data_IF_601137771410
#
_entry.id   IF_601137771410
#
_cell.length_a   1.000
_cell.length_b   1.000
_cell.length_c   1.000
_cell.angle_alpha   90.00
_cell.angle_beta   90.00
_cell.angle_gamma   90.00
#
_symmetry.space_group_name_H-M   'P 1'
#
loop_
_entity.id
_entity.type
_entity.pdbx_description
1 polymer ?
#
# COMPACT_ATOMS: atom_id res chain seq x y z
N UNK A 1 21.71 -61.83 30.88
CA UNK A 1 21.09 -62.10 30.54
C UNK A 1 19.38 -61.17 30.21
N UNK A 2 19.73 -60.38 29.08
CA UNK A 2 18.66 -61.48 27.87
C UNK A 2 17.32 -61.17 28.50
N UNK A 3 16.66 -59.24 28.51
CA UNK A 3 15.05 -59.18 27.22
C UNK A 3 14.92 -57.28 27.13
N UNK A 4 15.34 -57.95 25.35
CA UNK A 4 14.71 -56.22 24.56
C UNK A 4 13.11 -55.90 24.39
N UNK A 5 12.88 -54.87 24.63
CA UNK A 5 11.75 -54.25 24.40
C UNK A 5 12.32 -52.57 23.74
N UNK A 6 12.20 -52.74 22.59
CA UNK A 6 11.82 -51.16 21.51
C UNK A 6 11.17 -50.79 21.85
N UNK A 7 11.19 -49.41 22.43
CA UNK A 7 10.76 -48.24 21.51
C UNK A 7 10.66 -47.44 20.48
N UNK A 8 9.78 -47.68 19.63
CA UNK A 8 9.60 -47.00 18.36
C UNK A 8 8.95 -45.26 18.26
N UNK A 9 10.29 -44.38 17.95
CA UNK A 9 10.39 -42.95 17.53
C UNK A 9 9.19 -42.86 16.60
N UNK A 10 8.25 -41.65 16.89
CA UNK A 10 7.22 -41.34 15.91
C UNK A 10 6.27 -40.46 16.84
N UNK A 11 7.02 -38.97 17.36
CA UNK A 11 5.75 -37.92 17.92
C UNK A 11 6.50 -37.13 17.09
N UNK A 12 6.18 -36.25 15.99
CA UNK A 12 6.33 -35.07 15.46
C UNK A 12 5.88 -34.86 13.59
N UNK A 13 4.21 -34.95 13.87
CA UNK A 13 3.73 -34.50 12.63
C UNK A 13 2.46 -34.49 13.32
N UNK A 14 1.64 -33.48 13.58
CA UNK A 14 0.03 -33.35 13.76
C UNK A 14 -0.14 -31.90 14.30
N UNK A 15 -1.50 -31.12 13.80
CA UNK A 15 -1.74 -30.24 14.28
C UNK A 15 -1.65 -28.70 13.80
N UNK A 16 -2.24 -28.85 12.22
CA UNK A 16 -2.68 -27.38 11.58
C UNK A 16 -3.82 -27.58 10.65
N UNK A 17 -5.14 -28.56 11.59
CA UNK A 17 -6.76 -27.80 11.24
C UNK A 17 -7.39 -27.48 12.34
N UNK A 18 -7.74 -25.94 12.06
CA UNK A 18 -8.80 -25.97 12.80
C UNK A 18 -9.26 -24.82 12.83
N UNK A 19 -9.96 -23.36 11.97
CA UNK A 19 -11.05 -23.18 12.02
C UNK A 19 -12.19 -23.57 11.16
N UNK A 20 -13.46 -23.86 11.11
CA UNK A 20 -14.67 -24.27 10.53
C UNK A 20 -15.65 -23.86 9.88
N UNK A 21 -16.04 -24.60 8.55
CA UNK A 21 -17.27 -24.91 8.30
C UNK A 21 -17.93 -23.40 7.45
N UNK A 22 -18.08 -23.52 6.68
CA UNK A 22 -18.81 -23.26 5.40
C UNK A 22 -19.02 -24.02 4.20
N UNK A 23 -19.83 -24.80 3.46
CA UNK A 23 -19.60 -25.80 2.67
C UNK A 23 -19.43 -25.13 1.15
N UNK A 24 -18.54 -24.91 0.66
CA UNK A 24 -18.08 -24.55 -0.51
C UNK A 24 -16.97 -25.69 -0.31
N UNK A 25 -16.67 -26.46 -1.47
CA UNK A 25 -15.25 -27.11 -2.02
C UNK A 25 -14.54 -26.48 -1.32
N UNK A 26 -13.55 -27.19 -0.30
CA UNK A 26 -12.36 -26.66 0.40
C UNK A 26 -11.27 -26.39 -0.36
N UNK A 27 -10.73 -24.70 -0.98
CA UNK A 27 -10.46 -24.66 -1.68
C UNK A 27 -8.73 -24.87 -0.94
N UNK A 28 -8.12 -24.94 -1.58
CA UNK A 28 -6.52 -25.21 -1.27
C UNK A 28 -5.67 -24.20 -0.28
N UNK A 29 -4.92 -24.39 1.16
CA UNK A 29 -4.63 -23.53 1.77
C UNK A 29 -3.75 -22.91 1.39
N UNK A 30 -2.82 -22.08 2.42
CA UNK A 30 -1.40 -21.85 1.90
C UNK A 30 -0.92 -22.19 2.32
N UNK A 31 0.82 -22.66 1.29
CA UNK A 31 1.27 -23.61 1.15
C UNK A 31 1.18 -24.41 0.17
N UNK A 32 0.18 -24.52 0.16
CA UNK A 32 -0.69 -25.81 -1.25
C UNK A 32 -0.39 -25.79 -2.24
N UNK A 33 0.43 -26.66 -2.53
CA UNK A 33 0.69 -26.98 -4.40
C UNK A 33 -0.03 -26.66 -5.47
N UNK A 34 -0.42 -25.50 -6.32
CA UNK A 34 -1.44 -25.08 -7.38
C UNK A 34 -0.73 -25.55 -8.64
N UNK A 35 -1.82 -25.33 -9.50
CA UNK A 35 -1.44 -25.48 -10.83
C UNK A 35 -2.22 -23.80 -11.21
N UNK A 36 -1.27 -22.90 -12.04
CA UNK A 36 -1.54 -21.66 -12.22
C UNK A 36 -2.73 -22.01 -13.51
N UNK A 37 -2.83 -22.73 -14.09
CA UNK A 37 -4.16 -22.43 -15.46
C UNK A 37 -5.54 -22.77 -14.25
N UNK A 38 -5.61 -22.69 -12.76
CA UNK A 38 -6.78 -23.01 -12.16
C UNK A 38 -6.12 -21.56 -11.18
N UNK A 39 -6.66 -20.55 -11.04
CA UNK A 39 -6.43 -19.49 -10.03
C UNK A 39 -7.64 -20.04 -9.10
N UNK A 40 -8.66 -20.50 -9.42
CA UNK A 40 -9.78 -21.24 -8.74
C UNK A 40 -9.47 -22.36 -7.51
N UNK A 41 -8.17 -23.15 -7.75
CA UNK A 41 -7.66 -23.90 -6.96
C UNK A 41 -7.23 -23.62 -5.69
N UNK A 42 -7.20 -21.87 -5.33
CA UNK A 42 -6.76 -21.53 -3.99
C UNK A 42 -8.10 -21.13 -3.77
N UNK A 43 -7.95 -21.21 -2.04
CA UNK A 43 -9.41 -20.49 -1.62
C UNK A 43 -9.02 -19.09 -1.93
N UNK A 44 -10.62 -18.41 -1.35
CA UNK A 44 -10.91 -17.19 -1.46
C UNK A 44 -9.41 -16.04 -0.65
N UNK A 45 -8.94 -15.12 -1.43
CA UNK A 45 -8.08 -14.43 -0.85
C UNK A 45 -6.54 -14.47 -1.01
N UNK A 46 -6.37 -15.75 -2.10
CA UNK A 46 -5.50 -16.22 -2.07
C UNK A 46 -5.31 -16.81 -3.32
N UNK A 47 -3.79 -16.99 -3.74
CA UNK A 47 -3.29 -16.66 -5.62
C UNK A 47 -2.50 -18.03 -5.46
N UNK A 48 -2.44 -18.96 -7.18
CA UNK A 48 -1.21 -19.79 -7.30
C UNK A 48 -0.49 -18.71 -8.13
N UNK A 49 0.66 -18.93 -7.31
CA UNK A 49 1.94 -18.12 -7.25
C UNK A 49 3.17 -19.20 -7.26
N UNK A 50 3.96 -18.69 -8.20
CA UNK A 50 5.50 -19.36 -8.37
C UNK A 50 6.39 -17.94 -8.13
N UNK A 51 7.38 -17.84 -7.47
CA UNK A 51 8.24 -17.16 -7.12
C UNK A 51 9.62 -17.85 -7.63
N UNK A 52 9.76 -18.81 -9.01
CA UNK A 52 10.76 -18.79 -9.48
C UNK A 52 11.04 -18.05 -10.33
N UNK A 53 12.19 -17.66 -10.93
CA UNK A 53 13.38 -18.26 -10.95
C UNK A 53 14.28 -18.76 -9.49
N UNK A 54 14.16 -18.19 -8.02
CA UNK A 54 14.53 -18.04 -7.20
C UNK A 54 14.80 -19.01 -6.56
N UNK A 55 16.13 -19.37 -6.10
CA UNK A 55 17.04 -20.36 -5.50
C UNK A 55 15.95 -20.53 -4.28
N UNK A 56 15.55 -22.35 -4.03
CA UNK A 56 14.18 -22.45 -2.97
C UNK A 56 12.94 -22.47 -3.66
N UNK A 57 12.84 -22.50 -4.94
CA UNK A 57 11.45 -22.26 -5.54
C UNK A 57 11.03 -23.77 -5.78
N UNK A 58 10.10 -24.40 -5.28
CA UNK A 58 9.35 -25.39 -5.72
C UNK A 58 8.19 -25.05 -6.60
N UNK A 59 7.28 -25.99 -6.45
CA UNK A 59 5.98 -25.94 -7.57
C UNK A 59 5.29 -24.59 -6.98
N UNK A 60 4.44 -24.28 -8.20
CA UNK A 60 3.68 -22.99 -7.75
C UNK A 60 3.28 -23.29 -6.27
N UNK A 61 2.50 -22.36 -5.82
CA UNK A 61 1.92 -22.73 -4.48
C UNK A 61 0.72 -21.39 -3.98
N UNK A 62 -0.37 -21.83 -3.67
CA UNK A 62 -1.54 -21.27 -2.99
C UNK A 62 -0.66 -19.87 -1.67
N UNK A 63 -0.96 -18.59 -2.34
CA UNK A 63 0.03 -17.50 -0.85
C UNK A 63 -1.15 -16.59 -1.03
N UNK A 64 -0.99 -15.84 0.06
CA UNK A 64 -1.95 -14.93 0.39
C UNK A 64 -1.84 -13.77 -0.43
N UNK A 65 -3.58 -13.17 -0.61
CA UNK A 65 -3.09 -11.65 -0.96
C UNK A 65 -3.53 -10.95 -0.64
N UNK A 66 -4.91 -11.62 0.77
CA UNK A 66 -5.61 -10.47 1.08
C UNK A 66 -5.59 -10.73 2.48
N UNK A 67 -5.18 -10.06 3.71
CA UNK A 67 -5.12 -9.65 5.29
C UNK A 67 -7.13 -10.39 5.63
N UNK A 68 -6.76 -10.18 6.78
CA UNK A 68 -7.59 -10.31 7.43
C UNK A 68 -8.64 -8.48 7.90
N UNK A 69 -9.57 -8.26 7.12
CA UNK A 69 -10.32 -6.82 7.72
C UNK A 69 -10.20 -6.97 9.40
N UNK A 70 -9.37 -5.73 9.78
CA UNK A 70 -9.47 -5.76 11.21
C UNK A 70 -10.76 -5.14 11.68
N UNK A 71 -11.68 -4.64 10.78
CA UNK A 71 -12.73 -3.90 10.86
C UNK A 71 -13.68 -5.25 11.41
N UNK A 72 -13.41 -6.54 11.41
CA UNK A 72 -13.82 -7.40 11.98
C UNK A 72 -14.22 -7.59 13.81
N UNK A 73 -13.33 -6.93 14.37
CA UNK A 73 -13.27 -6.82 15.55
C UNK A 73 -14.09 -5.66 16.29
N UNK A 74 -14.44 -4.74 14.95
CA UNK A 74 -15.08 -3.96 15.35
C UNK A 74 -14.67 -2.38 15.39
N UNK A 75 -14.66 -1.11 15.20
CA UNK A 75 -14.29 -0.18 14.42
C UNK A 75 -14.07 1.19 15.79
N UNK A 76 -14.11 0.48 17.09
CA UNK A 76 -14.15 1.17 18.17
C UNK A 76 -13.10 1.78 18.86
N UNK A 77 -11.87 1.66 18.07
CA UNK A 77 -10.28 1.85 18.30
C UNK A 77 -9.80 3.01 17.24
N UNK A 78 -9.04 3.94 18.43
CA UNK A 78 -8.38 5.27 17.18
C UNK A 78 -7.78 4.83 15.78
N UNK A 79 -7.86 5.37 15.03
CA UNK A 79 -7.57 5.01 13.91
C UNK A 79 -6.18 4.35 13.72
N UNK A 80 -5.04 5.40 14.58
CA UNK A 80 -3.95 4.93 14.63
C UNK A 80 -3.52 3.55 15.67
N UNK A 81 -4.48 2.90 16.17
CA UNK A 81 -4.78 1.77 16.40
C UNK A 81 -4.87 0.28 15.61
N UNK A 82 -4.42 0.71 14.35
CA UNK A 82 -5.09 -0.03 13.17
C UNK A 82 -3.63 -0.50 12.31
N UNK A 83 -3.71 -1.56 11.70
CA UNK A 83 -2.57 -0.93 10.77
C UNK A 83 -3.12 -2.10 9.05
N UNK A 84 -2.52 -1.33 8.29
CA UNK A 84 -2.96 -1.40 6.65
C UNK A 84 -2.09 -1.79 5.97
N UNK A 85 -1.97 -2.98 5.03
CA UNK A 85 -1.34 -3.32 4.13
C UNK A 85 -1.25 -2.17 3.21
N UNK A 86 -0.14 -1.73 2.83
CA UNK A 86 0.58 -0.99 1.85
C UNK A 86 0.81 -0.78 0.93
N UNK A 87 0.77 -0.41 -0.43
CA UNK A 87 1.59 -0.60 -1.79
C UNK A 87 2.53 0.71 -2.19
N UNK A 88 4.03 0.28 -2.10
CA UNK A 88 4.85 1.22 -2.95
C UNK A 88 4.84 1.33 -4.80
N UNK A 89 4.32 2.44 -5.21
CA UNK A 89 4.01 2.77 -6.43
C UNK A 89 2.90 2.61 -6.58
N UNK A 90 1.49 2.27 -6.19
CA UNK A 90 0.96 1.91 -6.10
C UNK A 90 0.05 1.78 -7.62
N UNK A 91 0.45 2.50 -8.71
CA UNK A 91 0.54 2.95 -9.63
C UNK A 91 0.96 2.15 -10.94
N UNK A 92 2.59 2.01 -10.36
CA UNK A 92 3.36 1.71 -11.53
C UNK A 92 3.06 0.11 -11.81
N UNK A 93 2.51 -0.33 -12.48
CA UNK A 93 1.57 -1.72 -12.83
C UNK A 93 2.40 -2.44 -13.77
N UNK A 94 2.98 -3.54 -14.10
CA UNK A 94 3.58 -4.57 -14.84
C UNK A 94 2.77 -4.64 -16.54
N UNK A 95 3.44 -3.97 -16.94
CA UNK A 95 2.61 -4.32 -18.66
C UNK A 95 1.97 -2.94 -18.99
N UNK A 96 1.79 -2.09 -18.04
CA UNK A 96 1.12 -0.61 -18.26
C UNK A 96 1.67 -0.66 -19.88
N UNK A 97 0.03 0.09 -20.13
CA UNK A 97 0.22 0.32 -21.80
C UNK A 97 0.71 1.80 -21.65
N UNK A 98 1.73 2.41 -22.66
CA UNK A 98 1.91 3.82 -23.05
C UNK A 98 0.80 4.40 -23.22
N UNK A 99 0.46 5.69 -22.05
CA UNK A 99 -0.07 6.58 -22.25
C UNK A 99 0.51 8.18 -22.91
N UNK A 100 1.44 8.22 -23.41
CA UNK A 100 2.37 9.33 -23.72
C UNK A 100 2.74 9.34 -25.21
N UNK A 101 2.62 7.76 -25.95
CA UNK A 101 3.20 7.24 -26.99
C UNK A 101 4.64 6.99 -26.95
N UNK A 102 5.25 7.10 -25.59
CA UNK A 102 6.49 6.38 -25.55
C UNK A 102 6.28 5.06 -24.92
N UNK A 103 6.87 4.42 -25.00
CA UNK A 103 7.27 2.84 -24.07
C UNK A 103 7.69 3.20 -22.90
N UNK A 104 7.03 2.61 -21.67
CA UNK A 104 7.16 2.32 -19.93
C UNK A 104 8.57 1.44 -19.74
N UNK A 105 10.10 2.06 -19.63
CA UNK A 105 10.93 1.34 -19.42
C UNK A 105 10.80 1.92 -18.39
N UNK A 106 10.38 2.81 -17.02
CA UNK A 106 10.68 2.34 -15.23
C UNK A 106 10.24 1.26 -14.83
N UNK A 107 10.50 0.92 -14.49
CA UNK A 107 10.37 -0.53 -13.36
C UNK A 107 9.04 0.03 -12.67
N UNK A 108 8.66 -1.88 -12.54
CA UNK A 108 6.87 -1.64 -12.11
C UNK A 108 7.32 -2.01 -10.61
N UNK A 109 6.15 -1.62 -10.20
CA UNK A 109 6.07 -1.95 -8.37
C UNK A 109 5.22 -2.93 -8.21
N UNK A 110 3.71 -2.79 -8.52
CA UNK A 110 2.30 -3.96 -8.69
C UNK A 110 2.14 -4.67 -10.06
N UNK A 111 0.92 -5.53 -9.66
CA UNK A 111 0.72 -6.47 -10.99
C UNK A 111 -0.71 -6.11 -11.01
N UNK A 112 -1.42 -5.48 -9.87
CA UNK A 112 -2.83 -5.40 -9.99
C UNK A 112 -2.96 -3.77 -9.84
N UNK A 113 -4.11 -3.27 -10.57
CA UNK A 113 -4.69 -2.15 -10.81
C UNK A 113 -5.28 -1.50 -9.62
N UNK A 114 -5.29 -0.07 -8.76
CA UNK A 114 -5.40 0.31 -7.81
C UNK A 114 -7.04 -0.37 -7.22
N UNK A 115 -7.38 -0.38 -8.54
CA UNK A 115 -9.17 -1.30 -7.76
C UNK A 115 -9.18 -2.17 -7.15
N UNK A 116 -7.89 -3.25 -8.04
CA UNK A 116 -8.10 -4.54 -7.41
C UNK A 116 -7.37 -4.58 -6.37
N UNK A 117 -5.71 -3.64 -6.28
CA UNK A 117 -5.32 -3.60 -4.55
C UNK A 117 -6.15 -3.46 -3.73
N UNK A 118 -7.05 -2.61 -3.72
CA UNK A 118 -8.46 -2.07 -3.12
C UNK A 118 -9.17 -3.44 -2.61
N UNK A 119 -9.59 -3.82 -3.29
CA UNK A 119 -10.54 -5.13 -3.76
C UNK A 119 -9.55 -6.38 -3.04
N UNK A 120 -8.27 -6.00 -3.22
CA UNK A 120 -7.73 -7.14 -2.08
C UNK A 120 -7.17 -6.77 -1.01
N UNK A 121 -7.83 -5.92 -0.20
CA UNK A 121 -7.69 -5.21 1.63
C UNK A 121 -6.43 -4.39 1.63
N UNK A 122 -6.20 -3.51 0.59
CA UNK A 122 -4.89 -2.69 0.63
C UNK A 122 -5.80 -1.50 1.08
N UNK A 123 -4.88 -0.78 1.62
CA UNK A 123 -5.93 0.60 2.42
C UNK A 123 -4.83 1.72 2.92
N UNK A 124 -3.57 1.64 2.64
CA UNK A 124 -2.47 2.57 2.28
C UNK A 124 -1.60 2.37 0.60
N UNK A 125 -1.53 3.43 0.02
CA UNK A 125 -1.24 3.77 -1.48
C UNK A 125 -0.12 4.73 -1.28
N UNK A 126 1.06 3.97 -1.71
CA UNK A 126 2.52 5.20 -2.23
C UNK A 126 1.78 5.84 -3.57
N UNK A 127 1.86 7.02 -4.00
CA UNK A 127 2.15 7.77 -5.24
C UNK A 127 2.89 8.58 -5.29
N UNK A 128 3.92 8.89 -6.62
CA UNK A 128 5.18 9.67 -6.59
C UNK A 128 4.30 10.72 -8.02
N UNK A 129 3.78 12.23 -7.79
CA UNK A 129 3.23 12.92 -8.30
C UNK A 129 4.20 13.94 -8.55
N UNK A 130 3.94 14.45 -10.44
CA UNK A 130 4.51 15.33 -11.21
C UNK A 130 3.72 16.23 -11.95
N UNK A 131 3.93 17.86 -12.02
CA UNK A 131 3.67 18.36 -13.00
C UNK A 131 4.12 17.89 -14.80
N UNK A 132 3.11 17.71 -14.98
CA UNK A 132 3.66 16.74 -16.79
C UNK A 132 2.58 17.10 -17.63
N UNK A 133 3.46 17.29 -18.78
CA UNK A 133 2.48 17.37 -19.80
C UNK A 133 0.69 18.37 -19.36
N UNK A 134 0.82 19.72 -18.65
CA UNK A 134 -0.27 20.37 -17.93
C UNK A 134 -1.07 19.86 -17.45
N UNK A 135 -0.68 18.28 -16.86
CA UNK A 135 -1.80 17.78 -15.79
C UNK A 135 -0.49 17.23 -14.88
N UNK A 136 -1.05 16.46 -13.76
CA UNK A 136 -0.32 15.94 -12.46
C UNK A 136 -0.16 14.69 -13.18
N UNK A 137 0.64 14.31 -13.22
CA UNK A 137 0.97 12.25 -13.62
C UNK A 137 1.73 11.83 -12.71
N UNK A 138 1.22 10.50 -12.38
CA UNK A 138 2.00 9.49 -11.65
C UNK A 138 3.24 8.52 -12.53
N UNK A 139 4.65 9.26 -12.07
CA UNK A 139 5.78 8.55 -12.86
C UNK A 139 6.69 8.12 -11.88
N UNK A 140 7.35 7.08 -12.05
CA UNK A 140 8.60 6.33 -11.37
C UNK A 140 9.85 7.08 -11.74
N UNK A 141 10.04 7.88 -11.71
CA UNK A 141 10.97 8.72 -12.32
C UNK A 141 12.01 9.33 -11.70
N UNK A 142 13.00 9.86 -12.10
CA UNK A 142 14.16 11.10 -10.70
C UNK A 142 14.28 12.44 -11.51
N UNK A 143 15.17 12.74 -10.46
CA UNK A 143 15.76 14.41 -10.80
C UNK A 143 14.65 15.39 -10.39
N UNK A 144 13.15 15.02 -9.95
CA UNK A 144 12.20 16.04 -9.31
C UNK A 144 11.54 16.25 -10.87
N UNK A 145 11.95 15.22 -12.07
CA UNK A 145 11.04 15.41 -13.29
C UNK A 145 10.07 14.31 -13.27
N UNK A 146 9.10 14.63 -13.97
CA UNK A 146 8.88 13.43 -15.16
C UNK A 146 8.93 13.25 -16.87
N UNK A 147 9.49 12.10 -16.86
CA UNK A 147 9.90 11.64 -18.27
C UNK A 147 8.82 10.56 -19.15
N UNK A 148 8.85 10.85 -20.32
CA UNK A 148 7.39 10.05 -20.94
C UNK A 148 7.93 8.61 -20.93
N UNK A 149 9.26 7.96 -20.48
CA UNK A 149 9.43 6.97 -20.70
C UNK A 149 9.15 6.16 -19.03
N UNK A 150 8.80 7.19 -17.92
CA UNK A 150 8.54 6.67 -16.73
C UNK A 150 7.14 7.24 -16.58
N UNK A 151 6.41 7.75 -17.38
CA UNK A 151 4.97 8.70 -17.41
C UNK A 151 4.11 7.43 -17.50
N UNK A 152 3.47 6.54 -16.17
CA UNK A 152 2.63 5.50 -16.08
C UNK A 152 1.09 5.89 -16.42
N UNK A 153 0.71 6.97 -15.32
CA UNK A 153 -0.76 7.06 -15.84
C UNK A 153 -0.95 8.72 -15.51
N UNK A 154 -2.27 9.43 -15.74
CA UNK A 154 -2.32 10.87 -15.34
C UNK A 154 -3.21 10.69 -13.38
N UNK A 155 -2.31 11.17 -12.51
CA UNK A 155 -2.76 10.75 -11.36
C UNK A 155 -4.65 11.03 -11.12
N UNK A 156 -5.31 11.70 -12.09
CA UNK A 156 -7.05 12.10 -12.42
C UNK A 156 -7.28 10.78 -12.49
N UNK A 157 -6.89 9.58 -12.75
CA UNK A 157 -7.27 8.12 -13.18
C UNK A 157 -7.21 7.52 -11.98
N UNK A 158 -6.06 7.27 -11.10
CA UNK A 158 -6.14 6.70 -10.22
C UNK A 158 -7.14 7.21 -9.21
N UNK A 159 -6.96 8.66 -8.65
CA UNK A 159 -7.75 9.31 -8.13
C UNK A 159 -9.14 8.99 -8.52
N UNK A 160 -9.72 9.27 -9.02
CA UNK A 160 -11.53 8.28 -9.72
C UNK A 160 -11.35 7.39 -9.46
N UNK A 161 -10.48 5.46 -9.51
CA UNK A 161 -10.25 4.61 -9.26
C UNK A 161 -10.73 4.63 -7.69
N UNK A 162 -9.84 5.55 -6.85
CA UNK A 162 -9.80 5.51 -5.22
C UNK A 162 -11.44 6.07 -5.50
N UNK A 163 -11.88 7.13 -5.71
CA UNK A 163 -13.21 7.83 -5.86
C UNK A 163 -14.64 6.41 -5.63
N UNK A 164 -14.59 5.65 -7.05
CA UNK A 164 -15.11 4.91 -7.31
C UNK A 164 -15.45 4.04 -6.23
N UNK A 165 -14.30 3.46 -5.91
CA UNK A 165 -14.08 2.84 -4.61
C UNK A 165 -14.79 2.69 -3.27
N UNK A 166 -14.55 3.89 -2.63
CA UNK A 166 -14.90 4.65 -1.73
C UNK A 166 -16.56 5.07 -1.44
N UNK A 167 -17.45 5.18 -2.92
CA UNK A 167 -18.60 5.28 -3.30
C UNK A 167 -19.20 4.05 -2.81
N UNK A 168 -18.69 3.01 -3.20
CA UNK A 168 -18.92 1.30 -3.25
C UNK A 168 -19.11 0.82 -2.25
N UNK A 169 -17.86 1.25 -1.13
CA UNK A 169 -17.66 0.66 0.20
C UNK A 169 -17.34 1.92 1.08
N UNK A 170 -19.28 2.46 1.59
CA UNK A 170 -19.24 3.68 2.59
C UNK A 170 -18.28 2.96 3.69
N UNK A 171 -17.48 1.77 4.20
CA UNK A 171 -17.40 1.95 5.79
C UNK A 171 -15.69 1.45 5.23
N UNK A 172 -15.35 2.30 4.05
CA UNK A 172 -13.92 2.09 4.29
C UNK A 172 -13.25 3.45 4.09
N UNK A 173 -11.83 3.17 4.76
CA UNK A 173 -11.03 4.54 4.90
C UNK A 173 -9.93 4.01 4.13
N UNK A 174 -9.10 4.96 3.09
CA UNK A 174 -8.30 4.93 2.02
C UNK A 174 -7.18 6.01 2.59
N UNK A 175 -5.81 5.58 2.83
CA UNK A 175 -4.73 6.40 3.20
C UNK A 175 -3.80 6.45 1.99
N UNK A 176 -3.12 8.12 1.24
CA UNK A 176 -2.46 8.21 0.28
C UNK A 176 -1.05 8.92 0.80
N UNK A 177 -0.20 8.41 0.40
CA UNK A 177 0.94 9.26 0.48
C UNK A 177 1.68 9.30 -0.74
N UNK A 178 1.92 10.72 -0.57
CA UNK A 178 2.13 11.11 -1.94
C UNK A 178 3.88 11.92 -2.08
N UNK A 179 4.68 11.41 -2.95
CA UNK A 179 6.16 11.65 -2.70
C UNK A 179 5.67 13.22 -3.99
N UNK A 180 5.57 14.04 -3.20
CA UNK A 180 5.14 15.47 -4.34
C UNK A 180 6.19 16.45 -5.03
N UNK A 181 6.19 16.02 -6.04
CA UNK A 181 7.29 16.77 -7.51
C UNK A 181 6.52 17.81 -7.96
N UNK A 182 5.12 17.85 -7.21
CA UNK A 182 3.75 18.91 -8.51
C UNK A 182 4.08 20.41 -7.54
N UNK A 183 4.00 21.40 -8.50
CA UNK A 183 3.14 22.67 -8.41
C UNK A 183 2.36 22.92 -6.91
N UNK A 184 2.33 24.21 -6.36
CA UNK A 184 1.58 24.83 -5.52
C UNK A 184 -0.12 24.69 -6.32
N UNK A 185 -0.85 23.58 -5.41
CA UNK A 185 -2.46 24.11 -5.84
C UNK A 185 -2.30 22.60 -7.16
N UNK A 186 -1.44 21.94 -7.62
CA UNK A 186 -1.50 20.86 -8.70
C UNK A 186 -2.54 20.00 -7.79
N UNK A 187 -2.00 19.00 -6.86
CA UNK A 187 -2.66 18.02 -6.51
C UNK A 187 -3.80 18.43 -5.71
N UNK A 188 -4.34 19.79 -5.30
CA UNK A 188 -5.56 19.78 -4.49
C UNK A 188 -6.83 20.16 -6.01
N UNK A 189 -6.35 20.69 -7.05
CA UNK A 189 -6.77 20.69 -8.46
C UNK A 189 -7.50 19.11 -9.07
N UNK A 190 -6.55 18.17 -8.69
CA UNK A 190 -6.75 16.74 -9.36
C UNK A 190 -7.36 16.14 -7.94
N UNK A 191 -7.28 16.44 -6.69
CA UNK A 191 -8.43 15.90 -5.82
C UNK A 191 -9.80 16.47 -5.85
N UNK A 192 -9.77 17.99 -6.10
CA UNK A 192 -11.10 18.22 -5.98
C UNK A 192 -12.13 18.03 -7.28
N UNK A 193 -11.03 17.73 -8.91
CA UNK A 193 -11.74 17.49 -10.40
C UNK A 193 -11.56 15.68 -9.73
N UNK A 194 -11.21 15.10 -8.86
CA UNK A 194 -11.67 13.81 -8.99
C UNK A 194 -12.92 13.52 -8.36
N UNK A 195 -13.63 14.49 -7.42
CA UNK A 195 -14.52 14.52 -6.53
C UNK A 195 -14.48 13.47 -5.43
N UNK A 196 -12.74 13.74 -4.74
CA UNK A 196 -12.64 13.24 -3.29
C UNK A 196 -12.38 14.23 -2.14
N UNK A 197 -12.56 15.24 -2.45
CA UNK A 197 -12.63 16.26 -1.69
C UNK A 197 -13.82 15.84 -0.68
N UNK A 198 -14.65 15.48 -0.52
CA UNK A 198 -15.97 15.25 -0.33
C UNK A 198 -15.43 14.30 0.96
N UNK A 199 -14.29 13.52 0.85
CA UNK A 199 -13.87 12.18 1.69
C UNK A 199 -12.53 12.59 2.72
N UNK A 200 -12.21 14.20 2.30
CA UNK A 200 -10.79 14.35 2.67
C UNK A 200 -11.17 14.62 4.27
N UNK A 201 -10.20 13.85 4.90
CA UNK A 201 -10.19 13.86 6.32
C UNK A 201 -9.38 15.55 6.61
N UNK A 202 -9.78 16.79 7.11
CA UNK A 202 -9.35 17.64 7.13
C UNK A 202 -7.75 17.99 7.68
N UNK A 203 -7.17 18.58 7.18
CA UNK A 203 -5.65 18.63 8.01
C UNK A 203 -5.55 19.60 9.47
N UNK A 204 -6.49 19.99 9.76
CA UNK A 204 -6.76 21.28 10.69
C UNK A 204 -7.18 20.29 11.92
N UNK A 205 -8.25 19.21 11.59
CA UNK A 205 -8.96 18.31 12.60
C UNK A 205 -7.65 16.92 12.82
N UNK A 206 -6.11 16.99 12.42
CA UNK A 206 -5.27 16.27 12.35
C UNK A 206 -5.08 16.04 14.34
N UNK A 207 -5.09 15.46 14.45
CA UNK A 207 -4.00 15.06 16.16
C UNK A 207 -3.06 15.30 15.86
N UNK A 208 -2.21 16.30 16.46
CA UNK A 208 -0.99 16.87 16.80
C UNK A 208 -0.40 16.18 17.82
N UNK A 209 1.27 16.32 18.06
CA UNK A 209 1.84 16.09 19.62
C UNK A 209 1.69 14.42 20.07
N UNK A 210 1.87 13.78 18.95
CA UNK A 210 1.08 12.33 19.35
C UNK A 210 0.09 11.64 20.20
N UNK A 211 -1.20 12.41 19.46
CA UNK A 211 -2.71 12.36 20.10
C UNK A 211 -3.25 10.95 19.41
N UNK A 212 -4.17 10.32 19.80
CA UNK A 212 -5.13 9.67 19.43
C UNK A 212 -6.02 9.90 18.03
N UNK A 213 -5.69 9.38 16.95
CA UNK A 213 -6.68 9.85 15.90
C UNK A 213 -8.25 9.39 16.39
N UNK A 214 -9.33 10.34 15.98
CA UNK A 214 -10.67 9.88 15.93
C UNK A 214 -10.90 8.40 16.16
N UNK A 215 -12.06 7.95 16.17
CA UNK A 215 -12.36 6.30 16.19
C UNK A 215 -12.53 6.35 14.97
N UNK A 216 -12.54 4.91 14.67
CA UNK A 216 -12.64 4.11 13.10
C UNK A 216 -14.21 4.85 12.42
N UNK A 217 -14.90 4.37 13.92
CA UNK A 217 -16.24 4.98 13.48
C UNK A 217 -16.51 6.22 13.23
N UNK A 218 -15.99 7.18 13.82
CA UNK A 218 -16.51 8.26 13.47
C UNK A 218 -15.66 9.22 12.56
N UNK A 219 -14.51 8.76 11.88
CA UNK A 219 -13.91 9.16 10.45
C UNK A 219 -14.75 8.66 9.62
N UNK A 220 -15.47 7.42 9.88
CA UNK A 220 -16.74 6.80 8.77
C UNK A 220 -17.85 7.19 8.55
N UNK A 221 -18.81 7.86 9.52
CA UNK A 221 -19.55 8.16 9.94
C UNK A 221 -19.65 9.96 9.81
N UNK A 222 -18.59 10.39 9.63
CA UNK A 222 -18.24 11.91 9.47
C UNK A 222 -17.73 12.03 7.98
N UNK A 223 -17.61 10.67 7.12
CA UNK A 223 -17.01 10.76 5.87
C UNK A 223 -15.92 11.25 5.90
N UNK A 224 -14.96 11.61 6.50
CA UNK A 224 -13.39 11.90 6.96
C UNK A 224 -12.96 10.49 6.36
N UNK A 225 -13.14 9.75 5.34
CA UNK A 225 -12.64 8.38 4.67
C UNK A 225 -11.34 8.39 3.66
N UNK A 226 -10.76 9.70 3.57
CA UNK A 226 -9.62 9.71 2.58
C UNK A 226 -8.73 10.49 3.71
N UNK A 227 -7.26 9.96 3.54
CA UNK A 227 -6.10 10.52 4.21
C UNK A 227 -5.48 10.72 3.13
N UNK A 228 -4.81 12.39 3.46
CA UNK A 228 -3.85 12.02 1.71
C UNK A 228 -2.68 12.99 2.39
N UNK A 229 -1.47 12.77 2.54
CA UNK A 229 -0.05 13.07 3.19
C UNK A 229 0.61 13.38 2.11
N UNK A 230 1.40 14.76 1.95
CA UNK A 230 2.28 14.95 0.91
C UNK A 230 3.68 15.01 1.38
N UNK A 231 4.71 15.07 0.91
CA UNK A 231 6.19 14.71 1.29
C UNK A 231 6.70 16.54 1.25
N UNK A 232 5.73 17.28 0.83
CA UNK A 232 6.14 19.08 0.43
C UNK A 232 5.53 19.48 1.63
N UNK A 233 6.01 20.13 1.97
CA UNK A 233 5.97 21.57 3.08
C UNK A 233 5.53 22.56 2.22
N UNK A 234 4.19 22.83 3.27
CA UNK A 234 3.19 24.24 2.61
C UNK A 234 2.10 24.04 1.85
N UNK A 235 1.87 22.53 1.47
CA UNK A 235 0.55 21.92 0.45
C UNK A 235 -0.66 22.50 1.18
N UNK A 236 -0.52 21.76 2.71
CA UNK A 236 -1.87 22.56 3.22
C UNK A 236 -2.36 23.68 2.54
N UNK A 237 -2.00 24.74 3.09
CA UNK A 237 -2.52 25.95 2.15
C UNK A 237 -3.00 26.14 1.07
N UNK A 238 -1.85 25.43 0.01
CA UNK A 238 -2.50 25.36 -1.26
C UNK A 238 -2.86 24.42 -1.87
N UNK A 239 -3.00 23.05 -1.43
CA UNK A 239 -3.70 21.89 -2.17
C UNK A 239 -4.88 21.02 -0.72
N UNK A 240 -4.75 21.58 0.64
CA UNK A 240 -5.55 21.06 1.52
C UNK A 240 -5.07 19.72 2.04
N UNK A 241 -3.66 19.49 1.62
CA UNK A 241 -3.03 18.07 2.03
C UNK A 241 -1.99 18.43 3.45
N UNK A 242 -2.15 17.10 4.53
CA UNK A 242 -1.06 17.47 5.16
C UNK A 242 0.32 16.82 4.79
N UNK A 243 0.96 17.93 5.52
CA UNK A 243 2.59 17.31 5.55
C UNK A 243 3.36 16.60 6.58
N UNK A 244 3.21 15.49 6.03
CA UNK A 244 3.63 13.72 5.89
C UNK A 244 4.47 13.71 7.17
N UNK A 245 5.40 14.23 6.82
CA UNK A 245 6.52 14.34 8.79
C UNK A 245 6.09 14.86 9.71
N UNK A 246 4.57 15.85 10.25
CA UNK A 246 4.28 16.15 10.60
C UNK A 246 3.00 14.81 11.54
N UNK A 247 2.84 13.94 11.23
CA UNK A 247 2.12 13.49 11.56
C UNK A 247 3.23 11.67 11.58
N UNK A 248 3.15 11.37 10.46
CA UNK A 248 4.50 10.09 10.10
C UNK A 248 5.60 9.80 10.62
N UNK A 249 6.16 8.78 11.30
CA UNK A 249 7.16 8.01 11.53
C UNK A 249 7.71 6.81 10.13
N UNK A 250 8.39 7.26 9.21
CA UNK A 250 9.13 6.26 8.42
C UNK A 250 10.07 5.46 8.24
N UNK A 251 10.66 4.27 8.21
CA UNK A 251 11.57 3.57 8.05
C UNK A 251 12.50 4.38 6.40
N UNK A 252 13.53 3.89 6.91
CA UNK A 252 14.84 3.38 5.48
C UNK A 252 13.92 2.66 4.30
N UNK A 253 13.57 3.22 3.19
CA UNK A 253 13.11 2.46 2.03
C UNK A 253 14.10 1.37 1.26
N UNK A 254 14.55 0.70 0.55
CA UNK A 254 15.51 0.10 -0.31
C UNK A 254 16.12 -1.00 0.35
N UNK A 255 17.26 -0.99 -0.12
CA UNK A 255 18.55 -1.93 0.14
C UNK A 255 18.56 -1.69 1.80
N UNK A 256 19.04 -0.56 2.12
CA UNK A 256 19.10 0.05 3.17
C UNK A 256 17.94 0.04 4.39
N UNK A 257 16.84 -0.09 3.93
CA UNK A 257 15.85 -0.65 4.69
C UNK A 257 15.89 -2.07 4.94
N UNK A 258 16.09 -3.12 4.26
CA UNK A 258 15.99 -4.40 4.31
C UNK A 258 16.75 -4.85 5.08
N UNK A 259 18.17 -4.21 6.12
CA UNK A 259 18.39 -4.70 6.80
C UNK A 259 17.54 -5.30 8.33
N UNK A 260 18.33 -6.75 8.35
CA UNK A 260 17.78 -7.35 9.54
C UNK A 260 18.24 -6.78 10.93
N UNK A 261 16.80 -7.10 11.95
CA UNK A 261 17.08 -6.58 12.78
C UNK A 261 17.32 -5.62 13.58
N UNK A 262 16.84 -4.54 12.62
CA UNK A 262 17.07 -3.20 12.82
C UNK A 262 15.65 -2.44 11.94
N UNK A 263 15.65 -0.94 11.93
CA UNK A 263 14.49 -0.36 11.98
C UNK A 263 14.96 1.23 11.41
N UNK A 264 15.86 1.47 10.70
CA UNK A 264 16.14 2.53 10.18
C UNK A 264 15.48 3.61 9.61
N UNK A 265 15.79 4.74 9.80
CA UNK A 265 14.51 6.15 10.03
C UNK A 265 15.06 6.59 8.44
N UNK A 266 14.27 7.24 7.96
CA UNK A 266 14.52 8.33 6.87
C UNK A 266 15.32 9.18 7.08
N UNK A 267 15.98 10.04 6.63
CA UNK A 267 16.49 11.17 6.97
C UNK A 267 15.83 12.51 7.23
N UNK A 268 14.89 12.33 6.24
CA UNK A 268 13.96 13.73 7.12
C UNK A 268 12.64 13.13 8.61
N UNK A 269 12.49 11.62 8.57
CA UNK A 269 11.56 11.35 9.80
C UNK A 269 12.42 11.58 10.46
N UNK A 270 11.71 11.76 11.72
CA UNK A 270 11.83 12.18 13.32
C UNK A 270 12.49 10.39 13.48
N UNK A 271 13.48 10.51 14.58
CA UNK A 271 13.60 9.22 15.63
C UNK A 271 12.69 8.23 15.47
N UNK A 272 12.99 6.93 15.19
CA UNK A 272 11.70 6.15 15.51
C UNK A 272 11.03 6.25 16.53
N UNK A 273 11.51 5.86 17.72
CA UNK A 273 11.69 6.17 19.19
C UNK A 273 10.07 7.59 19.75
N UNK A 274 10.31 8.69 18.78
CA UNK A 274 9.95 9.92 18.83
C UNK A 274 8.79 9.73 19.20
N UNK A 275 7.69 9.99 20.38
CA UNK A 275 6.22 9.73 20.11
C UNK A 275 5.41 10.82 19.58
N UNK A 276 5.89 11.95 19.10
CA UNK A 276 5.56 13.32 18.58
C UNK A 276 4.52 13.21 17.39
N UNK A 277 5.01 11.86 16.53
CA UNK A 277 4.08 11.62 15.54
C UNK A 277 3.71 9.85 15.88
N UNK A 278 2.08 9.91 15.69
CA UNK A 278 1.07 8.98 16.12
C UNK A 278 0.76 7.73 15.12
N UNK A 279 1.40 8.27 13.58
CA UNK A 279 1.15 7.19 12.61
C UNK A 279 2.88 6.87 12.63
N UNK A 280 3.06 5.07 12.18
CA UNK A 280 4.04 4.84 11.18
C UNK A 280 3.70 4.16 10.10
N UNK A 281 4.93 4.38 9.04
CA UNK A 281 5.11 3.65 7.77
C UNK A 281 6.46 2.75 8.14
N UNK A 282 6.11 1.85 7.73
CA UNK A 282 7.16 0.63 7.39
C UNK A 282 7.40 0.30 6.11
N UNK A 283 8.82 0.45 5.30
CA UNK A 283 9.33 0.85 4.19
C UNK A 283 9.89 -1.05 3.77
N UNK A 284 9.42 -1.58 3.31
CA UNK A 284 9.87 -3.61 3.18
C UNK A 284 10.11 -4.01 2.30
N UNK A 285 11.01 -2.89 1.26
CA UNK A 285 11.04 -3.13 -0.57
C UNK A 285 12.16 -3.02 -0.77
N UNK A 286 12.86 -3.32 -1.96
CA UNK A 286 14.38 -3.42 -2.41
C UNK A 286 14.24 -1.79 -3.21
N UNK A 287 15.84 -1.36 -3.66
CA UNK A 287 15.87 -0.51 -4.08
C UNK A 287 15.16 -0.30 -5.49
N UNK A 288 15.63 -1.58 -6.48
CA UNK A 288 15.07 -1.76 -7.30
C UNK A 288 14.08 -3.15 -7.59
N UNK A 289 12.86 -2.40 -7.89
CA UNK A 289 11.33 -3.25 -7.63
C UNK A 289 11.86 -4.96 -8.31
N UNK A 290 12.12 -5.93 -7.98
CA UNK A 290 12.08 -7.53 -8.34
C UNK A 290 10.43 -7.86 -7.87
N UNK A 291 9.65 -8.70 -8.61
CA UNK A 291 9.01 -9.56 -8.61
C UNK A 291 9.56 -10.95 -7.73
N UNK A 292 11.14 -11.59 -8.12
CA UNK A 292 11.52 -12.59 -7.33
C UNK A 292 12.00 -11.94 -6.26
N UNK A 293 12.18 -10.66 -5.70
CA UNK A 293 12.73 -10.30 -4.68
C UNK A 293 11.76 -10.25 -3.38
N UNK A 294 10.66 -9.59 -4.05
CA UNK A 294 9.58 -9.09 -3.25
C UNK A 294 9.00 -10.53 -2.83
N UNK A 295 9.32 -11.64 -3.49
CA UNK A 295 8.25 -12.57 -2.96
C UNK A 295 9.23 -13.44 -1.58
N UNK A 296 10.86 -13.04 -1.61
CA UNK A 296 11.17 -13.08 -0.69
C UNK A 296 11.15 -12.38 0.58
N UNK A 297 11.49 -11.43 0.34
CA UNK A 297 11.39 -9.78 1.78
C UNK A 297 9.67 -10.19 1.80
N UNK A 298 8.71 -10.66 1.29
CA UNK A 298 7.36 -10.46 1.56
C UNK A 298 6.50 -11.52 2.61
N UNK A 299 7.98 -12.51 3.02
CA UNK A 299 7.78 -13.61 3.47
C UNK A 299 8.26 -13.21 4.86
N UNK A 300 8.92 -14.55 5.84
CA UNK A 300 9.28 -14.56 7.06
C UNK A 300 9.98 -13.49 7.81
N UNK A 301 11.21 -12.45 6.37
CA UNK A 301 12.04 -11.48 7.20
C UNK A 301 11.00 -10.26 7.07
N UNK A 302 9.64 -10.02 6.11
CA UNK A 302 8.65 -9.26 6.52
C UNK A 302 8.40 -9.14 8.07
N UNK A 303 7.67 -10.46 8.18
CA UNK A 303 7.00 -10.34 9.87
C UNK A 303 8.75 -9.76 10.75
N UNK A 304 9.28 -10.52 10.84
CA UNK A 304 11.08 -10.26 11.59
C UNK A 304 10.69 -8.75 11.29
N UNK A 305 10.75 -7.62 10.39
CA UNK A 305 10.91 -6.61 10.42
C UNK A 305 9.80 -5.61 11.49
N UNK A 306 8.80 -5.92 11.04
CA UNK A 306 7.91 -5.69 12.29
C UNK A 306 8.21 -5.89 13.69
N UNK A 307 8.61 -7.01 14.24
CA UNK A 307 9.53 -7.14 15.39
C UNK A 307 10.37 -6.00 15.69
N UNK A 308 11.14 -5.64 15.07
CA UNK A 308 12.36 -5.08 14.78
C UNK A 308 12.38 -3.31 15.16
N UNK A 309 10.98 -3.06 14.25
CA UNK A 309 10.22 -1.57 14.47
C UNK A 309 9.24 -1.58 15.51
N UNK A 310 8.90 -2.85 15.79
CA UNK A 310 8.16 -2.31 17.49
C UNK A 310 9.09 -2.29 18.16
N UNK A 311 10.30 -2.90 18.63
CA UNK A 311 11.05 -2.69 19.43
C UNK A 311 12.10 -1.35 19.35
N UNK A 312 12.21 -0.77 18.09
CA UNK A 312 12.98 0.93 17.81
C UNK A 312 11.86 1.75 18.00
N UNK A 313 10.59 1.68 17.62
CA UNK A 313 9.38 2.72 17.96
C UNK A 313 8.15 2.74 18.91
N UNK A 314 9.54 2.64 20.06
CA UNK A 314 8.53 2.57 21.42
C UNK A 314 7.23 2.18 21.61
N UNK A 315 7.86 0.71 21.10
CA UNK A 315 6.47 -0.43 21.43
C UNK A 315 5.77 -0.05 20.54
N UNK A 316 5.50 0.50 19.54
CA UNK A 316 4.33 1.07 18.60
C UNK A 316 4.65 -0.04 17.56
N UNK A 317 3.43 -0.67 17.29
CA UNK A 317 3.66 -1.43 16.01
C UNK A 317 3.36 -0.53 14.52
N UNK A 318 3.76 -0.65 13.58
CA UNK A 318 3.33 -0.44 12.29
C UNK A 318 1.85 0.02 11.79
N UNK A 319 1.17 1.50 11.84
CA UNK A 319 0.09 1.79 11.18
C UNK A 319 0.18 1.29 9.59
N UNK A 320 1.24 1.29 8.75
CA UNK A 320 1.18 1.18 7.67
C UNK A 320 2.66 0.12 7.20
N UNK A 321 2.30 -0.86 6.04
CA UNK A 321 3.33 -2.12 5.72
C UNK A 321 3.14 -1.76 4.22
N UNK A 322 4.48 -1.07 3.99
CA UNK A 322 4.73 -0.64 2.53
C UNK A 322 5.45 -2.03 1.90
N UNK A 323 5.18 -2.20 0.63
CA UNK A 323 5.74 -3.64 0.23
C UNK A 323 5.38 -3.25 -1.29
N UNK A 324 6.62 -3.64 -2.31
CA UNK A 324 6.43 -3.98 -3.97
C UNK A 324 5.85 -4.89 -3.98
N UNK A 325 4.86 -5.58 -4.71
CA UNK A 325 4.41 -6.77 -5.45
C UNK A 325 3.79 -7.54 -4.14
N UNK A 326 2.71 -6.83 -3.74
CA UNK A 326 2.12 -7.27 -2.58
C UNK A 326 1.53 -8.93 -2.63
N UNK A 327 1.15 -9.44 -3.66
CA UNK A 327 0.79 -10.39 -4.01
C UNK A 327 2.03 -11.61 -4.64
N UNK A 328 2.93 -11.72 -4.18
CA UNK A 328 4.35 -12.36 -4.12
C UNK A 328 4.74 -12.76 -3.05
N UNK A 329 4.87 -13.62 -2.34
CA UNK A 329 5.37 -14.30 -1.65
C UNK A 329 5.33 -15.52 -0.87
N UNK A 330 6.17 -16.47 -0.24
CA UNK A 330 6.00 -17.84 0.37
C UNK A 330 5.17 -17.82 1.20
N UNK A 331 3.67 -18.50 1.06
CA UNK A 331 2.50 -18.79 1.67
C UNK A 331 1.62 -17.32 1.99
N UNK A 332 1.86 -17.09 3.49
CA UNK A 332 1.07 -16.32 4.22
C UNK A 332 1.04 -14.64 3.40
N UNK A 333 2.78 -14.03 3.13
CA UNK A 333 3.05 -12.69 2.91
C UNK A 333 2.88 -11.24 3.44
N UNK A 334 2.81 -10.48 3.17
CA UNK A 334 2.32 -8.99 3.58
C UNK A 334 1.02 -9.09 4.27
N UNK A 335 0.08 -9.66 3.18
CA UNK A 335 -1.20 -9.69 4.79
C UNK A 335 -1.02 -10.68 5.80
N UNK A 336 -0.23 -11.96 5.80
CA UNK A 336 -0.30 -11.99 7.36
C UNK A 336 0.43 -11.25 8.07
N UNK A 337 1.19 -10.56 7.96
CA UNK A 337 2.82 -9.21 8.55
C UNK A 337 1.47 -8.46 9.16
N UNK A 338 -0.01 -7.93 8.20
CA UNK A 338 -0.85 -6.80 8.30
C UNK A 338 -1.49 -7.48 9.44
N UNK A 339 -1.98 -9.10 9.30
CA UNK A 339 -2.53 -9.96 10.48
C UNK A 339 -2.03 -9.89 12.07
N UNK A 340 -0.59 -10.20 12.01
CA UNK A 340 -0.20 -9.89 12.80
C UNK A 340 0.04 -9.03 13.47
N UNK A 341 0.67 -7.49 13.24
CA UNK A 341 0.50 -6.43 13.72
C UNK A 341 -1.02 -5.87 14.10
N UNK A 342 -2.15 -6.20 13.18
CA UNK A 342 -3.18 -5.85 13.99
C UNK A 342 -3.72 -6.37 15.07
N UNK A 343 -3.42 -7.77 15.47
CA UNK A 343 -3.52 -9.02 16.37
C UNK A 343 -2.50 -8.27 17.61
N UNK A 344 -1.30 -8.00 17.61
CA UNK A 344 -0.81 -7.62 18.57
C UNK A 344 -1.13 -5.83 19.27
N UNK A 345 -1.29 -5.32 18.14
CA UNK A 345 -2.01 -3.39 18.48
C UNK A 345 -3.78 -3.73 18.56
N UNK A 346 -4.76 -4.21 18.61
CA UNK A 346 -5.68 -4.69 18.89
C UNK A 346 -6.24 -5.72 20.03
N UNK A 347 -5.92 -6.54 20.23
CA UNK A 347 -6.06 -7.50 20.96
C UNK A 347 -4.82 -8.51 21.69
N UNK A 348 -3.69 -7.92 21.40
CA UNK A 348 -2.47 -8.36 22.19
C UNK A 348 -2.20 -10.13 21.43
N UNK A 349 -2.62 -10.54 20.49
CA UNK A 349 -2.89 -11.43 20.14
C UNK A 349 -1.26 -12.15 19.10
N UNK A 350 -1.10 -12.92 19.15
CA UNK A 350 0.01 -12.99 17.92
C UNK A 350 -0.39 -12.59 16.56
N UNK A 351 -1.85 -13.45 16.18
CA UNK A 351 -2.27 -12.52 14.88
C UNK A 351 -3.97 -11.96 15.13
N UNK A 352 -4.47 -11.30 14.80
CA UNK A 352 -5.74 -10.90 14.58
C UNK A 352 -6.90 -12.01 14.60
N UNK A 353 -6.88 -13.13 13.38
CA UNK A 353 -7.25 -14.33 13.82
C UNK A 353 -7.53 -15.34 15.09
N UNK A 354 -6.73 -14.41 16.26
CA UNK A 354 -6.80 -15.00 17.26
C UNK A 354 -7.67 -13.93 18.52
N UNK A 355 -8.02 -13.09 18.11
CA UNK A 355 -8.64 -12.32 18.87
C UNK A 355 -9.96 -12.58 19.09
N UNK A 356 -10.37 -12.56 20.36
CA UNK A 356 -11.75 -12.46 21.13
C UNK A 356 -13.11 -11.43 21.35
N UNK A 357 -13.76 -11.58 20.12
CA UNK A 357 -14.39 -10.00 20.44
C UNK A 357 -14.77 -9.77 21.87
N UNK A 358 -14.95 -8.63 22.77
CA UNK A 358 -15.46 -8.25 23.61
C UNK A 358 -14.38 -9.29 25.14
N UNK A 359 -13.38 -9.67 24.74
CA UNK A 359 -12.39 -10.69 25.69
C UNK A 359 -11.34 -9.05 26.17
N UNK A 360 -10.68 -9.37 27.35
CA UNK A 360 -9.47 -8.38 27.68
C UNK A 360 -8.45 -8.21 26.75
N UNK A 361 -7.65 -7.21 26.71
CA UNK A 361 -6.53 -7.70 25.97
C UNK A 361 -5.79 -8.77 25.99
N UNK A 362 -4.68 -9.26 25.32
CA UNK A 362 -4.07 -10.89 25.66
C UNK A 362 -5.12 -12.01 25.66
N UNK A 363 -6.90 -12.25 25.60
CA UNK A 363 -7.47 -13.08 25.81
C UNK A 363 -7.47 -13.59 24.37
N UNK A 364 -6.48 -14.80 23.98
CA UNK A 364 -6.84 -15.47 22.69
C UNK A 364 -7.13 -16.77 22.27
N UNK A 365 -7.69 -16.72 21.11
CA UNK A 365 -8.28 -18.46 21.25
C UNK A 365 -7.61 -19.29 20.99
N UNK A 366 -6.76 -19.37 20.88
CA UNK A 366 -4.94 -20.25 20.68
C UNK A 366 -4.56 -19.75 21.36
N UNK A 367 -3.80 -20.69 22.76
CA UNK A 367 -2.62 -20.03 23.65
C UNK A 367 -1.37 -19.99 22.86
N UNK A 368 -1.26 -18.48 22.93
CA UNK A 368 0.26 -18.42 21.92
C UNK A 368 1.16 -19.18 22.60
N UNK A 369 2.45 -20.01 21.58
CA UNK A 369 3.05 -20.82 22.25
C UNK A 369 4.21 -20.14 23.19
N UNK A 370 3.92 -20.57 24.80
CA UNK A 370 5.22 -20.13 25.15
C UNK A 370 6.43 -19.28 24.51
N UNK A 371 6.47 -18.23 24.42
CA UNK A 371 7.71 -17.83 24.12
C UNK A 371 8.94 -18.95 24.25
N UNK A 372 9.90 -19.63 22.64
CA UNK A 372 10.80 -20.63 23.61
C UNK A 372 11.61 -19.39 24.21
N UNK A 373 12.11 -20.22 25.37
CA UNK A 373 13.83 -19.56 25.91
C UNK A 373 14.32 -19.74 24.86
N UNK A 374 15.75 -18.67 25.29
CA UNK A 374 16.50 -18.59 24.38
C UNK A 374 17.52 -19.69 24.45
N UNK A 375 17.65 -20.71 23.00
CA UNK A 375 18.48 -21.71 23.03
C UNK A 375 19.78 -21.02 23.40
N UNK A 376 20.51 -21.67 24.70
CA UNK A 376 21.89 -21.34 24.79
C UNK A 376 23.09 -22.35 23.92
N UNK A 377 23.89 -21.70 23.58
CA UNK A 377 24.75 -22.13 22.65
C UNK A 377 24.92 -23.53 22.30
N UNK A 378 24.63 -23.81 20.65
CA UNK A 378 25.64 -25.15 20.18
C UNK A 378 26.08 -24.77 19.00
N UNK A 379 27.44 -24.43 19.17
CA UNK A 379 28.73 -25.01 18.06
C UNK A 379 28.40 -24.08 17.24
N UNK A 380 30.07 -22.94 17.22
CA UNK A 380 30.38 -22.60 15.79
C UNK A 380 30.63 -23.12 14.86
N UNK A 381 30.17 -23.03 13.35
CA UNK A 381 31.29 -23.45 12.58
C UNK A 381 32.52 -22.82 12.53
N UNK A 382 33.11 -23.82 11.51
CA UNK A 382 34.76 -22.99 11.02
C UNK A 382 34.62 -22.17 10.46
N UNK A 383 36.03 -20.96 10.74
CA UNK A 383 36.20 -19.62 9.68
C UNK A 383 35.84 -19.74 8.14
N UNK A 384 34.95 -19.13 7.87
CA UNK A 384 35.42 -18.99 6.09
C UNK A 384 36.51 -17.69 6.03
N UNK A 385 37.12 -18.28 4.79
CA UNK A 385 37.94 -17.68 4.25
C UNK A 385 38.03 -16.12 3.71
N UNK A 386 38.67 -15.29 3.60
CA UNK A 386 38.52 -13.61 3.63
C UNK A 386 37.49 -13.84 2.01
N UNK A 387 36.71 -12.80 2.06
CA UNK A 387 35.88 -12.63 0.87
C UNK A 387 36.68 -11.95 -0.37
N UNK A 388 37.24 -11.55 -1.24
CA UNK A 388 37.60 -10.57 -2.26
C UNK A 388 36.65 -8.95 -1.89
N UNK A 389 37.84 -8.13 -1.74
CA UNK A 389 37.58 -7.03 -1.69
C UNK A 389 36.52 -6.21 -2.65
N UNK A 390 35.42 -5.55 -2.25
CA UNK A 390 34.35 -4.84 -3.16
C UNK A 390 34.43 -4.20 -4.18
N UNK A 391 34.31 -4.48 -5.28
CA UNK A 391 34.62 -3.83 -6.78
C UNK A 391 33.94 -2.53 -6.82
N UNK A 392 34.06 -1.56 -6.74
CA UNK A 392 33.25 -0.56 -6.60
C UNK A 392 32.01 -0.06 -7.88
N UNK A 393 30.99 -0.21 -7.04
CA UNK A 393 29.60 0.31 -8.09
C UNK A 393 29.64 1.62 -7.94
N UNK A 394 29.01 2.66 -8.47
CA UNK A 394 29.08 3.86 -8.44
C UNK A 394 27.93 4.65 -7.60
N UNK A 395 28.34 5.38 -6.64
CA UNK A 395 27.27 6.00 -5.68
C UNK A 395 26.63 6.50 -6.44
N UNK A 396 25.21 6.02 -6.69
CA UNK A 396 24.16 7.48 -6.95
C UNK A 396 24.10 8.21 -5.84
N UNK A 397 24.56 9.58 -6.14
CA UNK A 397 24.09 10.74 -4.45
C UNK A 397 22.77 10.60 -4.10
N UNK A 398 22.14 10.50 -2.73
CA UNK A 398 20.87 10.68 -2.45
C UNK A 398 20.31 12.15 -2.49
N UNK A 399 19.34 12.22 -3.40
CA UNK A 399 18.41 13.39 -3.39
C UNK A 399 18.80 14.30 -2.52
N UNK A 400 18.93 15.41 -2.73
CA UNK A 400 19.43 16.40 -1.67
C UNK A 400 17.99 17.42 -1.57
N UNK A 401 17.20 17.85 -0.49
CA UNK A 401 15.98 18.76 -0.08
C UNK A 401 16.62 20.23 -0.49
N UNK A 402 15.40 20.54 -1.87
CA UNK A 402 15.26 21.78 -2.19
C UNK A 402 15.98 22.93 -1.06
N UNK A 403 17.26 23.50 -1.08
CA UNK A 403 17.86 24.71 -0.32
C UNK A 403 16.58 25.78 -0.99
N UNK A 404 15.94 26.44 0.18
CA UNK A 404 15.38 27.44 0.17
C UNK A 404 16.49 28.71 0.62
N UNK A 405 17.23 29.08 -0.22
CA UNK A 405 17.43 30.37 -0.12
C UNK A 405 16.58 31.61 0.06
N UNK A 406 16.77 32.47 1.27
CA UNK A 406 16.67 33.09 2.38
C UNK A 406 17.43 34.43 2.09
N UNK A 407 17.30 35.18 1.11
CA UNK A 407 17.73 36.07 0.96
C UNK A 407 17.19 37.60 1.68
N UNK A 408 17.89 37.84 2.52
CA UNK A 408 17.26 38.99 3.43
C UNK A 408 17.77 40.53 3.11
N UNK A 409 16.24 41.56 3.76
CA UNK A 409 15.87 42.50 3.69
C UNK A 409 17.36 43.45 3.75
N UNK A 410 17.21 45.02 2.50
CA UNK A 410 18.09 45.64 2.98
C UNK A 410 17.41 46.58 1.58
N UNK A 411 16.52 48.01 2.19
CA UNK A 411 16.68 49.18 1.87
C UNK A 411 15.69 49.86 1.03
N UNK A 412 14.92 50.38 1.45
CA UNK A 412 13.94 51.61 1.58
C UNK A 412 13.94 52.67 0.57
N UNK A 413 12.75 52.99 -0.20
CA UNK A 413 12.22 54.58 -0.87
C UNK A 413 10.72 53.97 -0.44
N UNK A 414 10.02 55.42 -0.36
CA UNK A 414 8.74 55.55 0.10
C UNK A 414 7.59 55.51 -0.73
N UNK A 415 6.42 55.58 -0.91
CA UNK A 415 5.42 55.52 -1.43
C UNK A 415 3.84 56.42 -1.95
N UNK A 416 3.32 56.26 -2.86
CA UNK A 416 2.31 57.90 -2.98
C UNK A 416 0.69 56.15 -3.54
N UNK A 417 -0.27 56.54 -2.69
CA UNK A 417 -1.11 56.25 -2.67
C UNK A 417 -2.38 56.58 -3.92
N UNK A 418 -3.30 55.93 -4.33
CA UNK A 418 -4.57 56.53 -4.45
C UNK A 418 -5.44 55.19 -4.48
N UNK A 419 -6.67 55.71 -3.26
CA UNK A 419 -7.82 54.72 -3.27
C UNK A 419 -9.15 55.11 -3.75
N UNK A 420 -9.61 54.11 -3.85
CA UNK A 420 -11.50 53.92 -4.07
C UNK A 420 -12.19 54.88 -5.13
N UNK A 421 -13.05 54.33 -5.95
CA UNK A 421 -14.66 54.68 -5.12
C UNK A 421 -15.41 53.13 -5.79
N UNK A 422 -16.92 52.87 -5.71
CA UNK A 422 -17.43 52.18 -6.04
C UNK A 422 -18.94 52.37 -6.56
N UNK A 423 -19.57 52.26 -7.36
CA UNK A 423 -20.64 52.34 -8.12
C UNK A 423 -22.14 51.51 -8.35
N UNK A 424 -23.23 51.57 -7.03
CA UNK A 424 -23.84 50.45 -7.76
C UNK A 424 -24.82 51.50 -8.39
N UNK A 425 -25.66 51.02 -9.56
CA UNK A 425 -27.29 51.82 -10.01
C UNK A 425 -27.99 50.78 -10.45
N UNK A 426 -28.59 50.52 -10.04
CA UNK A 426 -30.15 50.10 -10.48
C UNK A 426 -30.96 50.13 -11.90
N UNK A 427 -31.91 49.38 -12.75
CA UNK A 427 -32.47 49.89 -13.59
C UNK A 427 -33.40 48.91 -14.38
N UNK A 428 -34.41 48.95 -14.31
CA UNK A 428 -35.78 47.97 -14.28
C UNK A 428 -36.09 47.47 -16.18
N UNK A 429 -36.69 46.18 -15.63
CA UNK A 429 -37.75 45.70 -17.20
C UNK A 429 -39.04 46.28 -17.61
N UNK A 430 -39.56 46.29 -18.76
CA UNK A 430 -39.87 44.70 -18.84
C UNK A 430 -40.39 44.34 -20.56
N UNK A 431 -40.21 43.33 -21.11
CA UNK A 431 -41.51 42.82 -21.93
C UNK A 431 -41.04 42.18 -23.33
N UNK A 432 -41.60 41.22 -24.10
CA UNK A 432 -42.57 40.45 -24.68
C UNK A 432 -41.78 39.52 -26.54
N UNK A 433 -42.27 38.36 -25.96
CA UNK A 433 -42.31 37.67 -26.80
C UNK A 433 -42.17 36.51 -27.63
N UNK A 434 -42.07 35.17 -27.57
CA UNK A 434 -42.48 34.06 -28.29
C UNK A 434 -41.88 33.68 -29.26
N UNK A 435 -41.30 32.21 -29.35
CA UNK A 435 -42.21 31.31 -29.58
C UNK A 435 -41.20 29.69 -29.34
N UNK A 436 -42.09 28.98 -29.63
CA UNK A 436 -41.74 27.19 -29.52
C UNK A 436 -41.27 26.75 -30.50
N UNK A 437 -40.51 25.00 -30.20
CA UNK A 437 -41.26 23.96 -29.74
C UNK A 437 -39.96 22.91 -29.82
N UNK A 438 -39.85 21.95 -29.28
CA UNK A 438 -40.02 20.31 -28.80
C UNK A 438 -39.73 19.92 -27.71
N UNK A 439 -40.59 19.18 -27.06
CA UNK A 439 -40.63 17.70 -26.67
C UNK A 439 -39.09 16.75 -25.50
N UNK A 440 -39.89 17.14 -24.55
CA UNK A 440 -39.00 15.42 -24.20
C UNK A 440 -39.60 14.52 -24.04
N UNK A 441 -38.48 13.38 -24.04
CA UNK A 441 -38.74 11.85 -23.31
C UNK A 441 -37.66 10.88 -23.30
N UNK A 442 -37.80 11.00 -21.89
CA UNK A 442 -37.45 9.20 -21.41
C UNK A 442 -38.38 8.26 -21.12
N UNK A 443 -38.07 7.26 -21.19
CA UNK A 443 -37.22 6.79 -20.02
C UNK A 443 -36.60 5.36 -20.74
N UNK A 444 -35.92 4.68 -19.81
CA UNK A 444 -35.67 3.31 -19.01
C UNK A 444 -35.71 1.59 -19.48
N UNK A 445 -35.30 0.63 -19.27
CA UNK A 445 -34.53 -0.46 -20.18
C UNK A 445 -35.01 -2.01 -19.79
N UNK A 446 -34.87 -2.96 -20.59
CA UNK A 446 -34.68 -4.33 -20.15
C UNK A 446 -34.17 -5.28 -21.45
N UNK A 447 -33.23 -6.18 -20.86
CA UNK A 447 -32.75 -7.43 -21.51
C UNK A 447 -33.89 -8.15 -22.79
N UNK A 448 -32.70 -8.80 -23.32
CA UNK A 448 -32.80 -10.68 -23.28
C UNK A 448 -31.99 -10.89 -24.64
N UNK A 449 -31.15 -12.39 -24.34
CA UNK A 449 -30.27 -13.14 -25.33
C UNK A 449 -30.98 -13.99 -26.49
N UNK A 450 -30.18 -14.13 -27.62
CA UNK A 450 -29.84 -15.47 -28.19
C UNK A 450 -28.76 -15.05 -28.60
N UNK A 451 -27.46 -16.09 -28.66
CA UNK A 451 -27.62 -17.17 -29.59
C UNK A 451 -27.06 -17.17 -30.96
N UNK A 452 -25.60 -18.32 -31.31
CA UNK A 452 -25.42 -19.16 -32.51
C UNK A 452 -24.69 -18.68 -33.43
N UNK A 453 -23.50 -18.93 -33.53
CA UNK A 453 -22.62 -19.20 -35.15
C UNK A 453 -21.23 -19.56 -34.73
N UNK A 454 -21.14 -20.81 -35.18
CA UNK A 454 -19.82 -21.63 -35.16
C UNK A 454 -19.23 -21.29 -36.49
N UNK A 455 -17.63 -20.95 -36.67
CA UNK A 455 -17.10 -21.61 -37.80
C UNK A 455 -15.86 -21.60 -37.66
N UNK A 456 -15.05 -22.58 -37.27
CA UNK A 456 -13.40 -23.15 -37.31
C UNK A 456 -13.28 -23.84 -38.64
N UNK A 457 -12.04 -23.67 -39.33
CA UNK A 457 -11.19 -24.66 -39.01
C UNK A 457 -9.54 -24.19 -39.01
N UNK A 458 -8.69 -25.48 -38.07
CA UNK A 458 -7.24 -26.07 -38.74
C UNK A 458 -5.85 -25.79 -39.33
N UNK A 459 -5.35 -25.95 -38.26
CA UNK A 459 -3.62 -26.45 -38.77
C UNK A 459 -2.73 -25.53 -39.53
N UNK A 460 -1.59 -25.63 -39.17
CA UNK A 460 -0.46 -26.11 -39.56
C UNK A 460 0.55 -25.89 -38.51
N UNK A 461 1.13 -26.63 -38.26
CA UNK A 461 2.04 -27.66 -37.58
C UNK A 461 3.60 -26.65 -38.42
N UNK A 462 4.68 -26.53 -38.00
CA UNK A 462 6.22 -27.10 -38.25
C UNK A 462 7.10 -26.84 -37.19
N UNK A 463 7.51 -27.73 -36.90
CA UNK A 463 8.70 -27.95 -36.02
C UNK A 463 9.79 -27.62 -36.80
N UNK A 464 11.02 -27.26 -36.18
CA UNK A 464 12.04 -27.25 -36.81
C UNK A 464 13.12 -27.26 -35.18
N UNK A 465 13.64 -28.26 -34.46
CA UNK A 465 14.91 -29.04 -33.96
C UNK A 465 16.39 -28.30 -35.03
N UNK A 466 17.00 -27.95 -33.99
CA UNK A 466 18.43 -28.23 -34.09
C UNK A 466 19.50 -27.70 -33.12
N UNK A 467 20.12 -28.69 -32.21
CA UNK A 467 20.79 -27.93 -31.31
C UNK A 467 22.03 -27.37 -31.41
N UNK A 468 22.30 -26.58 -30.58
CA UNK A 468 23.48 -26.22 -30.09
C UNK A 468 23.56 -25.62 -28.35
#
# INVERSE_FOLDING_TARGET
MAAASTFPLALLLAIVAACCVAGGEGGALVGDTCTASSASSCGAGMRCATCSPLPGMGPPVCSRTTPLDPKAHGTDLAFNRYTWLTTHNSFAIVGSPSRTGTPIIAPPNQEDTVTAQLKNGVRGLMLDAYDFQNEVWLCHSFGGKCYNFAAYQRAMDVLKEIGAFLDANPSEVITVFVEDYAGPGSLGKVVGGSGLSKYLFPPAKMPKGGGDWPLLKDMIAQNHRLLMFTSKRGKDGSDGLAYEWDYVLETQYGNDGLVGGSCPKRAESMAMDSTKQSLILMNFFSTNPSQSWACGNNSAPLVAKLKACYDASAKRWPNFIAVDYYMRSKGGGAPLATDVANGRQQCGCDSIAYCKPGSAFGSCSLSSPPAAPPKMAAASPPAAAPAPAPEMAPSSPPAEPPETATEAAGSAVRPASIKLEKDDTTGTSPADTAKSSSSNRSPHPSSCSFLFGLLLPSLLLLHLYISD
#
